data_IF_240120735599
#
_entry.id   IF_240120735599
#
_cell.length_a   1.000
_cell.length_b   1.000
_cell.length_c   1.000
_cell.angle_alpha   90.00
_cell.angle_beta   90.00
_cell.angle_gamma   90.00
#
_symmetry.space_group_name_H-M   'P 1'
#
loop_
_entity.id
_entity.type
_entity.pdbx_description
1 polymer ?
#
# COMPACT_ATOMS: atom_id res chain seq x y z
N UNK A 1 10.14 24.84 25.29
CA UNK A 1 11.80 24.85 25.15
C UNK A 1 11.94 23.26 24.79
N UNK A 2 12.95 23.63 23.17
CA UNK A 2 13.08 22.93 21.89
C UNK A 2 14.12 22.03 22.36
N UNK A 3 13.97 20.42 23.03
CA UNK A 3 14.75 19.60 22.77
C UNK A 3 15.51 19.16 21.40
N UNK A 4 17.33 19.07 22.16
CA UNK A 4 18.44 18.36 20.95
C UNK A 4 17.33 17.09 20.22
N UNK A 5 17.50 17.50 18.84
CA UNK A 5 17.25 16.59 18.42
C UNK A 5 18.05 14.96 18.07
N UNK A 6 19.35 15.65 18.88
CA UNK A 6 20.42 14.41 19.21
C UNK A 6 20.01 12.91 19.91
N UNK A 7 19.08 13.70 21.37
CA UNK A 7 19.00 12.90 22.12
C UNK A 7 17.38 12.87 22.10
N UNK A 8 16.58 12.96 20.96
CA UNK A 8 15.09 12.26 21.25
C UNK A 8 15.05 10.72 20.63
N UNK A 9 14.48 9.95 21.14
CA UNK A 9 13.92 8.87 20.63
C UNK A 9 13.70 8.36 18.80
N UNK A 10 14.51 7.40 18.11
CA UNK A 10 14.42 7.27 16.84
C UNK A 10 13.54 8.10 16.09
N UNK A 11 11.74 7.29 16.37
CA UNK A 11 10.61 7.41 16.19
C UNK A 11 10.13 9.07 16.01
N UNK A 12 10.69 9.70 16.93
CA UNK A 12 10.31 11.11 17.20
C UNK A 12 11.28 11.99 16.12
N UNK A 13 12.08 11.82 16.46
CA UNK A 13 13.19 12.24 14.91
C UNK A 13 12.91 11.85 13.72
N UNK A 14 12.31 11.06 13.35
CA UNK A 14 11.35 10.16 11.82
C UNK A 14 10.77 11.19 11.72
N UNK A 15 9.42 11.24 12.79
CA UNK A 15 8.20 11.64 12.44
C UNK A 15 8.94 13.61 12.34
N UNK A 16 9.68 14.44 12.98
CA UNK A 16 10.30 15.49 12.93
C UNK A 16 10.42 16.47 11.58
N UNK A 17 11.40 14.78 11.08
CA UNK A 17 11.70 14.92 9.53
C UNK A 17 11.06 14.79 8.23
N UNK A 18 9.60 13.72 9.06
CA UNK A 18 9.03 13.64 7.88
C UNK A 18 8.89 15.12 7.06
N UNK A 19 8.52 14.50 5.34
CA UNK A 19 7.71 15.45 4.80
C UNK A 19 6.80 14.67 4.79
N UNK A 20 5.38 15.52 4.19
CA UNK A 20 4.33 14.60 3.64
C UNK A 20 4.27 14.65 2.43
N UNK A 21 4.70 13.07 1.62
CA UNK A 21 4.49 12.58 0.70
C UNK A 21 3.62 13.64 -0.84
N UNK A 22 4.18 13.25 -1.39
CA UNK A 22 3.37 13.85 -2.76
C UNK A 22 2.70 13.40 -3.61
N UNK A 23 1.48 13.17 -3.12
CA UNK A 23 0.60 12.42 -3.61
C UNK A 23 -0.04 12.85 -5.30
N UNK A 24 -0.05 12.03 -6.48
CA UNK A 24 -0.36 12.53 -7.50
C UNK A 24 -1.14 11.76 -7.66
N UNK A 25 -2.08 11.81 -9.22
CA UNK A 25 -2.79 10.82 -9.63
C UNK A 25 -2.13 11.31 -11.26
N UNK A 26 -2.45 10.08 -12.55
CA UNK A 26 -2.84 10.63 -14.07
C UNK A 26 -3.65 9.63 -14.28
N UNK A 27 -4.02 9.96 -15.40
CA UNK A 27 -5.54 9.31 -16.07
C UNK A 27 -5.31 7.85 -16.29
N UNK A 28 -5.96 7.72 -15.84
CA UNK A 28 -6.40 6.10 -15.95
C UNK A 28 -6.68 5.35 -16.99
N UNK A 29 -5.83 4.22 -17.39
CA UNK A 29 -6.54 3.54 -18.94
C UNK A 29 -7.93 3.37 -19.29
N UNK A 30 -8.29 3.86 -20.61
CA UNK A 30 -9.51 3.81 -20.78
C UNK A 30 -10.93 2.49 -20.46
N UNK A 31 -11.59 2.46 -19.91
CA UNK A 31 -12.23 1.28 -19.49
C UNK A 31 -11.59 0.83 -17.95
N UNK A 32 -11.27 1.72 -17.35
CA UNK A 32 -10.49 1.60 -15.95
C UNK A 32 -10.52 2.37 -15.04
N UNK A 33 -10.31 2.77 -13.74
CA UNK A 33 -10.64 3.82 -12.91
C UNK A 33 -9.24 3.88 -11.48
N UNK A 34 -9.10 4.94 -10.89
CA UNK A 34 -8.26 4.48 -9.57
C UNK A 34 -9.65 4.67 -8.44
N UNK A 35 -9.61 3.14 -7.57
CA UNK A 35 -10.26 2.88 -6.87
C UNK A 35 -10.25 3.72 -5.79
N UNK A 36 -8.89 4.34 -5.52
CA UNK A 36 -9.50 5.41 -4.09
C UNK A 36 -8.64 6.59 -4.91
N UNK A 37 -8.70 8.01 -4.85
CA UNK A 37 -8.23 9.49 -5.16
C UNK A 37 -6.99 9.37 -4.51
N UNK A 38 -6.55 10.81 -5.26
CA UNK A 38 -5.75 11.75 -4.38
C UNK A 38 -5.71 11.75 -3.30
N UNK A 39 -7.10 12.05 -2.92
CA UNK A 39 -7.60 12.86 -1.69
C UNK A 39 -7.27 11.68 -1.00
N UNK A 40 -7.66 10.18 -0.87
CA UNK A 40 -8.27 9.49 0.10
C UNK A 40 -6.85 8.88 0.38
N UNK A 41 -5.80 8.67 -0.62
CA UNK A 41 -4.30 8.27 0.09
C UNK A 41 -3.85 9.45 0.58
N UNK A 42 -3.67 10.80 0.43
CA UNK A 42 -3.96 11.57 1.63
C UNK A 42 -3.94 11.47 2.94
N UNK A 43 -5.25 11.18 2.98
CA UNK A 43 -6.23 10.82 4.19
C UNK A 43 -5.96 9.97 5.06
N UNK A 44 -5.40 8.42 4.46
CA UNK A 44 -5.13 7.68 4.48
C UNK A 44 -3.27 8.09 5.04
N UNK A 45 -2.74 8.53 4.96
CA UNK A 45 -1.30 9.03 5.12
C UNK A 45 -1.54 9.84 6.42
N UNK A 46 -2.20 10.92 6.45
CA UNK A 46 -2.59 11.37 7.25
C UNK A 46 -2.62 10.73 8.90
N UNK A 47 -3.71 9.87 8.47
CA UNK A 47 -4.21 8.92 10.06
C UNK A 47 -3.21 7.69 10.32
N UNK A 48 -2.56 7.16 9.26
CA UNK A 48 -1.35 6.33 9.19
C UNK A 48 0.21 6.98 10.38
N UNK A 49 -0.09 8.36 10.19
CA UNK A 49 1.38 9.45 10.92
C UNK A 49 2.96 9.11 10.20
N UNK A 50 3.40 9.93 10.44
CA UNK A 50 4.64 11.02 9.93
C UNK A 50 5.57 9.49 9.83
N UNK A 51 5.55 8.84 11.06
CA UNK A 51 6.47 7.71 11.20
C UNK A 51 6.50 6.58 10.48
N UNK A 52 5.62 6.06 9.44
CA UNK A 52 5.47 5.28 8.73
C UNK A 52 5.61 5.69 7.02
N UNK A 53 5.44 7.21 6.83
CA UNK A 53 5.95 7.13 5.80
C UNK A 53 7.20 8.83 5.26
N UNK A 54 7.97 8.26 6.73
CA UNK A 54 8.94 8.89 7.01
C UNK A 54 10.11 8.34 5.12
N UNK A 55 10.31 8.59 4.69
CA UNK A 55 11.31 8.76 3.77
C UNK A 55 10.60 8.26 2.34
N UNK A 56 9.32 7.82 2.38
CA UNK A 56 8.66 8.19 1.45
C UNK A 56 8.53 9.88 0.60
N UNK A 57 8.83 9.71 -0.52
CA UNK A 57 8.81 10.72 -1.78
C UNK A 57 7.67 11.16 -2.55
N UNK A 58 6.74 9.96 -3.03
CA UNK A 58 5.73 10.16 -3.50
C UNK A 58 4.78 9.28 -3.16
N UNK A 59 3.76 9.14 -3.46
CA UNK A 59 2.34 7.90 -3.92
C UNK A 59 2.09 8.25 -5.05
N UNK A 60 2.07 7.64 -6.43
CA UNK A 60 1.50 7.47 -7.27
C UNK A 60 0.40 7.30 -8.03
N UNK A 61 -0.50 7.29 -8.34
CA UNK A 61 -2.27 6.33 -8.90
C UNK A 61 -1.18 6.64 -10.47
N UNK A 62 -1.16 5.33 -11.57
CA UNK A 62 -1.43 5.48 -11.82
C UNK A 62 -1.52 4.26 -13.19
N UNK A 63 -1.61 4.17 -14.41
CA UNK A 63 -2.07 2.79 -15.20
C UNK A 63 -0.94 1.30 -15.38
N UNK A 64 -1.96 0.51 -14.83
CA UNK A 64 -1.50 -0.71 -14.65
C UNK A 64 -0.13 -0.54 -15.71
N UNK A 65 0.40 -1.69 -15.46
CA UNK A 65 1.55 -2.66 -16.44
C UNK A 65 0.39 -3.31 -17.34
N UNK A 66 1.18 -4.20 -18.36
CA UNK A 66 0.08 -4.74 -18.85
C UNK A 66 -0.20 -5.97 -18.01
N UNK A 67 -0.97 -7.01 -18.39
CA UNK A 67 -1.67 -8.01 -17.42
C UNK A 67 -0.97 -8.78 -17.68
N UNK A 68 -0.92 -9.69 -15.80
CA UNK A 68 -0.10 -10.81 -15.54
C UNK A 68 -1.29 -11.63 -14.80
N UNK A 69 -0.85 -13.49 -14.77
CA UNK A 69 -1.52 -14.01 -14.37
C UNK A 69 -1.48 -14.12 -12.91
N UNK A 70 -1.47 -12.16 -12.21
CA UNK A 70 -1.23 -12.17 -10.81
C UNK A 70 -2.11 -10.96 -10.99
N UNK A 71 -2.38 -10.53 -10.01
CA UNK A 71 -3.17 -9.26 -9.35
C UNK A 71 -2.32 -8.15 -9.29
N UNK A 72 -2.08 -7.39 -10.26
CA UNK A 72 -1.00 -6.01 -9.94
C UNK A 72 -1.54 -4.60 -9.59
N UNK A 73 -1.11 -4.50 -8.27
CA UNK A 73 -2.74 -4.25 -7.77
C UNK A 73 -1.40 -2.04 -7.24
N UNK A 74 -0.15 -2.47 -6.73
CA UNK A 74 0.82 -1.53 -6.42
C UNK A 74 2.36 -2.36 -6.47
N UNK A 75 3.24 -1.55 -6.66
CA UNK A 75 4.26 -1.52 -5.78
C UNK A 75 5.39 -0.52 -5.44
N UNK A 76 5.64 -0.94 -4.84
CA UNK A 76 7.26 0.16 -4.48
C UNK A 76 8.64 -0.07 -4.63
N UNK A 77 8.56 0.89 -6.09
CA UNK A 77 9.84 1.68 -6.30
C UNK A 77 10.87 2.65 -5.75
N UNK A 78 12.21 1.87 -5.41
CA UNK A 78 13.13 2.31 -4.65
C UNK A 78 13.93 3.21 -5.37
N UNK A 79 13.83 4.58 -4.65
CA UNK A 79 13.88 4.69 -3.24
C UNK A 79 12.50 5.61 -3.28
N UNK A 80 11.76 4.73 -1.69
CA UNK A 80 10.51 5.98 -1.28
C UNK A 80 9.38 6.15 -2.67
N UNK A 81 9.24 5.56 -3.84
CA UNK A 81 8.00 5.65 -4.50
C UNK A 81 7.11 4.67 -4.12
N UNK A 82 5.88 5.23 -3.89
CA UNK A 82 4.83 4.13 -4.16
C UNK A 82 3.94 4.43 -5.45
N UNK A 83 4.03 3.23 -5.68
CA UNK A 83 2.95 3.22 -6.78
C UNK A 83 1.36 2.47 -6.84
N UNK A 84 0.83 2.62 -6.93
CA UNK A 84 -0.91 2.48 -6.88
C UNK A 84 -1.32 2.07 -8.17
N UNK A 85 -2.22 1.10 -9.00
CA UNK A 85 -2.47 0.99 -10.32
C UNK A 85 -3.70 1.01 -10.31
N UNK A 86 -4.10 1.43 -11.62
CA UNK A 86 -5.67 1.79 -12.06
C UNK A 86 -6.11 0.31 -11.78
N UNK A 87 -7.53 0.22 -12.01
CA UNK A 87 -8.00 -1.21 -11.45
C UNK A 87 -9.12 -1.04 -12.28
N UNK A 88 -9.64 -2.39 -13.19
CA UNK A 88 -11.04 -2.64 -14.00
C UNK A 88 -12.13 -2.41 -12.97
N UNK A 89 -13.44 -1.37 -13.09
CA UNK A 89 -14.38 -1.52 -12.88
C UNK A 89 -15.04 -3.12 -12.27
N UNK A 90 -15.70 -2.94 -10.98
CA UNK A 90 -16.26 -4.02 -10.43
C UNK A 90 -17.16 -4.66 -11.59
N UNK A 91 -17.31 -6.46 -11.74
CA UNK A 91 -17.10 -7.51 -10.97
C UNK A 91 -15.50 -7.52 -11.85
N UNK A 92 -14.37 -7.86 -10.83
CA UNK A 92 -13.17 -8.04 -11.95
C UNK A 92 -13.48 -9.64 -12.46
N UNK A 93 -12.97 -10.18 -13.77
CA UNK A 93 -12.89 -11.34 -14.25
C UNK A 93 -10.87 -10.98 -14.24
N UNK A 94 -10.92 -12.57 -13.48
CA UNK A 94 -9.24 -12.73 -13.14
C UNK A 94 -8.73 -13.20 -14.64
N UNK A 95 -9.68 -14.30 -15.13
CA UNK A 95 -8.92 -15.47 -16.23
C UNK A 95 -7.87 -16.34 -15.34
N UNK A 96 -7.78 -16.14 -14.34
CA UNK A 96 -6.67 -16.86 -13.64
C UNK A 96 -7.21 -17.32 -11.83
N UNK A 97 -6.94 -18.55 -11.20
CA UNK A 97 -7.39 -18.94 -9.96
C UNK A 97 -6.31 -18.33 -8.91
N UNK A 98 -6.89 -17.78 -8.20
CA UNK A 98 -6.17 -17.24 -6.86
C UNK A 98 -6.25 -18.05 -5.83
N UNK A 99 -4.97 -18.13 -5.56
CA UNK A 99 -4.14 -18.65 -4.17
C UNK A 99 -5.04 -18.62 -2.85
N UNK A 100 -5.32 -19.54 -2.35
CA UNK A 100 -6.31 -19.37 -1.36
C UNK A 100 -6.12 -17.94 -0.01
N UNK A 101 -4.62 -17.59 -0.02
CA UNK A 101 -4.77 -16.93 0.77
C UNK A 101 -4.61 -15.38 0.16
N UNK A 102 -5.04 -14.76 -0.98
CA UNK A 102 -5.53 -14.04 -1.45
C UNK A 102 -6.72 -13.84 -1.60
N UNK A 103 -7.45 -15.22 -1.97
CA UNK A 103 -8.81 -15.21 -1.92
C UNK A 103 -9.19 -14.55 -0.54
N UNK A 104 -8.18 -15.27 0.47
CA UNK A 104 -8.70 -15.08 1.86
C UNK A 104 -8.93 -13.37 2.42
N UNK A 105 -7.52 -12.99 1.54
CA UNK A 105 -7.51 -11.28 2.07
C UNK A 105 -8.23 -10.52 1.30
N UNK A 106 -8.91 -11.12 -0.03
CA UNK A 106 -9.79 -10.57 -0.94
C UNK A 106 -11.46 -10.59 0.17
N UNK A 107 -11.92 -11.64 0.51
CA UNK A 107 -12.65 -11.81 1.19
C UNK A 107 -12.98 -10.66 2.58
N UNK A 108 -11.78 -10.76 3.25
CA UNK A 108 -11.60 -9.85 4.62
C UNK A 108 -11.78 -8.51 4.34
N UNK A 109 -11.16 -8.08 3.13
CA UNK A 109 -11.34 -6.99 2.50
C UNK A 109 -12.82 -6.54 2.09
N UNK A 110 -14.15 -7.22 2.34
CA UNK A 110 -15.25 -7.16 1.69
C UNK A 110 -15.48 -7.56 0.23
N UNK A 111 -14.43 -8.50 -0.33
CA UNK A 111 -15.02 -9.01 -1.53
C UNK A 111 -15.78 -9.59 -1.45
N UNK A 112 -16.50 -9.90 -2.61
CA UNK A 112 -17.79 -11.30 -2.69
C UNK A 112 -17.01 -11.67 -3.97
N UNK A 113 -16.67 -13.33 -3.84
CA UNK A 113 -16.30 -14.49 -4.56
C UNK A 113 -16.91 -15.16 -4.36
N UNK A 114 -18.43 -15.18 -5.01
CA UNK A 114 -19.54 -16.86 -5.08
C UNK A 114 -18.66 -17.20 -6.15
N UNK A 115 -18.43 -16.88 -7.09
CA UNK A 115 -18.15 -17.66 -8.63
C UNK A 115 -16.64 -17.11 -8.40
N UNK A 116 -15.83 -18.64 -9.25
CA UNK A 116 -14.79 -18.99 -9.56
C UNK A 116 -14.35 -17.84 -10.40
N UNK A 117 -13.08 -17.04 -10.35
CA UNK A 117 -12.57 -16.40 -11.04
C UNK A 117 -12.80 -15.12 -10.91
N UNK A 118 -13.68 -14.83 -10.87
CA UNK A 118 -14.80 -13.50 -10.31
C UNK A 118 -14.75 -13.06 -9.24
N UNK A 119 -14.22 -11.61 -9.11
CA UNK A 119 -14.28 -10.90 -7.54
C UNK A 119 -15.40 -9.39 -7.50
N UNK A 120 -16.78 -9.59 -7.08
CA UNK A 120 -17.55 -8.26 -6.91
C UNK A 120 -16.82 -7.61 -5.84
N UNK A 121 -16.99 -6.65 -5.78
CA UNK A 121 -16.55 -5.24 -4.77
C UNK A 121 -17.43 -4.30 -4.21
N UNK A 122 -18.69 -4.74 -3.41
CA UNK A 122 -19.64 -3.80 -3.29
C UNK A 122 -19.24 -2.60 -3.09
N UNK A 123 -20.59 -1.56 -3.22
CA UNK A 123 -20.08 -0.33 -2.36
C UNK A 123 -18.48 0.15 -2.40
N UNK A 124 -17.69 0.20 -0.99
CA UNK A 124 -16.37 0.77 -1.09
C UNK A 124 -15.51 0.05 -1.07
N UNK A 125 -15.90 -1.19 -0.90
CA UNK A 125 -14.61 -2.23 -0.49
C UNK A 125 -13.87 -2.33 -1.39
N UNK A 126 -13.87 -1.90 -2.97
CA UNK A 126 -12.57 -1.97 -3.02
C UNK A 126 -11.66 -0.47 -2.62
N UNK A 127 -12.26 0.54 -2.86
CA UNK A 127 -11.37 1.49 -2.31
C UNK A 127 -10.72 1.42 -1.11
N UNK A 128 -11.27 0.64 -0.26
CA UNK A 128 -10.72 0.07 1.24
C UNK A 128 -9.54 -0.65 1.23
N UNK A 129 -10.21 -1.65 0.77
CA UNK A 129 -8.83 -2.56 0.03
C UNK A 129 -7.52 -2.37 -0.52
N UNK A 130 -7.85 -0.81 -1.87
CA UNK A 130 -6.55 -0.25 -2.01
C UNK A 130 -5.79 0.36 -0.76
N UNK A 131 -6.71 1.30 0.04
CA UNK A 131 -5.71 1.23 1.28
C UNK A 131 -5.22 1.01 2.72
N UNK A 132 -6.30 0.23 2.66
CA UNK A 132 -6.26 -0.72 4.17
C UNK A 132 -5.02 -1.99 4.10
N UNK A 133 -5.53 -2.53 2.29
CA UNK A 133 -4.31 -3.91 2.54
C UNK A 133 -3.30 -3.10 1.49
N UNK A 134 -3.43 -2.83 0.47
CA UNK A 134 -2.25 -2.56 -0.68
C UNK A 134 -1.67 -1.44 -0.63
N UNK A 135 -2.43 -0.24 -0.30
CA UNK A 135 -0.84 0.98 0.33
C UNK A 135 -0.56 0.24 1.79
N UNK A 136 -1.16 0.03 2.70
CA UNK A 136 -0.32 -0.44 4.16
C UNK A 136 0.95 -1.48 3.56
N UNK A 137 0.58 -2.44 2.79
CA UNK A 137 1.61 -2.83 2.68
C UNK A 137 3.20 -2.88 2.37
N UNK A 138 2.69 -1.58 0.77
CA UNK A 138 3.74 -1.44 0.50
C UNK A 138 4.12 -0.21 1.28
N UNK A 139 3.82 0.57 2.17
CA UNK A 139 4.47 1.37 3.57
C UNK A 139 4.78 0.37 4.67
N UNK A 140 4.36 -0.73 4.83
CA UNK A 140 5.52 -1.77 5.80
C UNK A 140 6.88 -2.33 5.02
N UNK A 141 6.79 -2.58 3.61
CA UNK A 141 7.84 -2.53 2.77
C UNK A 141 8.67 -1.67 2.91
N UNK A 142 8.15 -0.58 2.65
CA UNK A 142 9.39 1.10 2.41
C UNK A 142 9.79 0.44 4.21
N UNK A 143 9.00 0.73 5.31
CA UNK A 143 9.07 0.65 6.63
C UNK A 143 10.78 -0.35 6.93
N UNK A 144 10.41 -1.50 6.34
CA UNK A 144 11.24 -2.67 6.27
C UNK A 144 13.27 -2.04 5.76
N UNK A 145 12.63 -1.70 4.35
CA UNK A 145 13.64 -1.05 3.60
C UNK A 145 14.41 0.16 4.29
N UNK A 146 13.64 1.09 4.91
CA UNK A 146 14.24 1.63 5.48
C UNK A 146 14.87 1.58 6.77
N UNK A 147 14.38 0.85 8.00
CA UNK A 147 15.02 0.12 8.93
C UNK A 147 16.25 -0.50 8.79
N UNK A 148 16.82 -1.38 7.35
CA UNK A 148 17.73 -2.11 6.90
C UNK A 148 18.68 -1.36 6.44
N UNK A 149 18.08 -0.09 5.70
CA UNK A 149 19.17 0.74 4.85
C UNK A 149 20.06 1.17 6.00
N UNK A 150 19.52 1.72 7.51
CA UNK A 150 19.88 1.97 8.47
C UNK A 150 20.02 1.64 9.42
N UNK A 151 20.67 0.17 8.92
CA UNK A 151 21.43 -0.97 9.57
C UNK A 151 22.70 -1.33 8.90
N UNK A 152 22.74 -0.64 7.68
CA UNK A 152 23.87 -1.15 6.83
C UNK A 152 23.75 -2.80 5.94
N UNK A 153 22.36 -3.03 6.22
CA UNK A 153 22.24 -4.67 5.82
C UNK A 153 22.24 -4.38 3.97
N UNK A 154 22.92 -5.62 3.84
CA UNK A 154 22.35 -5.96 2.08
C UNK A 154 20.77 -6.44 1.56
N UNK A 155 20.33 -5.95 0.82
CA UNK A 155 18.68 -6.32 0.78
C UNK A 155 18.38 -8.49 0.09
N UNK A 156 17.74 -9.08 0.83
CA UNK A 156 16.84 -9.95 0.45
C UNK A 156 15.66 -10.21 0.77
N UNK A 157 15.03 -9.89 -0.15
CA UNK A 157 13.39 -10.53 0.14
C UNK A 157 12.71 -11.60 0.29
N UNK A 158 12.92 -12.18 1.11
CA UNK A 158 12.68 -13.51 2.09
C UNK A 158 11.18 -13.39 2.45
N UNK A 159 11.23 -15.06 2.32
CA UNK A 159 9.56 -15.08 3.11
C UNK A 159 9.80 -14.40 4.69
N UNK A 160 10.00 -14.18 4.87
CA UNK A 160 10.20 -13.64 6.47
C UNK A 160 9.70 -12.14 6.42
N UNK A 161 10.39 -11.66 5.34
CA UNK A 161 10.08 -9.67 4.84
C UNK A 161 8.77 -9.72 4.54
N UNK A 162 8.05 -10.67 3.70
CA UNK A 162 6.72 -10.19 3.16
C UNK A 162 6.09 -10.86 4.72
N UNK A 163 6.16 -11.11 5.29
CA UNK A 163 5.05 -12.25 6.46
C UNK A 163 5.46 -10.89 7.73
N UNK A 164 6.71 -10.02 7.85
CA UNK A 164 6.81 -8.66 8.57
C UNK A 164 6.11 -7.34 7.65
N UNK A 165 5.73 -7.54 6.40
CA UNK A 165 5.25 -6.52 5.47
C UNK A 165 4.05 -6.60 5.97
N UNK A 166 3.58 -7.87 6.56
CA UNK A 166 2.01 -7.96 6.58
C UNK A 166 1.35 -7.32 7.71
N UNK A 167 2.52 -8.09 8.43
CA UNK A 167 2.29 -7.44 10.14
C UNK A 167 2.40 -6.34 10.14
N UNK A 168 2.64 -5.59 9.95
CA UNK A 168 3.09 -4.06 9.72
C UNK A 168 1.24 -3.73 9.48
N UNK A 169 1.74 -4.44 7.62
CA UNK A 169 0.00 -3.69 7.37
C UNK A 169 -1.43 -4.18 8.03
N UNK A 170 -0.99 -4.58 8.53
CA UNK A 170 -2.38 -5.36 9.60
C UNK A 170 -2.57 -4.05 10.62
N UNK A 171 -1.37 -4.06 11.25
CA UNK A 171 -1.60 -2.43 12.03
C UNK A 171 -2.27 -1.05 11.48
N UNK A 172 -1.97 -1.05 10.19
CA UNK A 172 -1.86 0.13 9.49
C UNK A 172 -3.40 0.57 9.43
N UNK A 173 -4.16 -0.72 8.71
CA UNK A 173 -5.48 -0.83 8.29
C UNK A 173 -6.25 -1.06 9.74
N UNK A 174 -5.85 -1.36 10.91
CA UNK A 174 -6.79 -0.86 11.99
C UNK A 174 -6.80 0.46 12.15
N UNK A 175 -6.15 1.31 12.16
CA UNK A 175 -6.37 2.75 11.93
C UNK A 175 -6.98 3.47 10.68
N UNK A 176 -7.65 2.89 10.06
CA UNK A 176 -8.29 2.80 8.89
C UNK A 176 -9.39 2.89 8.48
N UNK A 177 -9.80 1.01 9.27
CA UNK A 177 -10.85 0.97 9.91
C UNK A 177 -11.91 1.52 10.27
#
# INVERSE_FOLDING_TARGET
MAGSLRSDPRRMRAARRAKFPVVRARRPKAGRHHPASASDVRDALRIIGEVTYYGVASVELVPAPPATKRLTLAKLVAPGRIVLYDQAPSPWRLGFVLAPHERAQLRAAGADLREEGVVSWPGDTLRRFMLGYVLAHELGHHVLQHERRLRGERGARTREHEARADAIAARLRQLLD
#
